data_IF_120800939656
#
_entry.id   IF_120800939656
#
_cell.length_a   1.000
_cell.length_b   1.000
_cell.length_c   1.000
_cell.angle_alpha   90.00
_cell.angle_beta   90.00
_cell.angle_gamma   90.00
#
_symmetry.space_group_name_H-M   'P 1'
#
loop_
_entity.id
_entity.type
_entity.pdbx_description
1 polymer ?
#
# COMPACT_ATOMS: atom_id res chain seq x y z
N UNK A 1 -14.95 1.72 19.87
CA UNK A 1 -14.26 1.39 19.47
C UNK A 1 -13.41 2.11 18.68
N UNK A 2 -11.88 2.57 19.19
CA UNK A 2 -10.81 3.97 18.16
C UNK A 2 -10.51 2.56 16.76
N UNK A 3 -10.72 2.26 16.26
CA UNK A 3 -10.37 1.55 14.96
C UNK A 3 -8.38 1.72 14.96
N UNK A 4 -7.95 0.79 15.63
CA UNK A 4 -6.25 1.08 15.60
C UNK A 4 -5.98 1.30 14.15
N UNK A 5 -5.67 2.34 13.77
CA UNK A 5 -5.17 3.23 12.26
C UNK A 5 -4.05 2.30 12.44
N UNK A 6 -4.29 1.01 11.63
CA UNK A 6 -3.24 0.23 10.81
C UNK A 6 -2.28 1.02 10.08
N UNK A 7 -1.19 1.28 10.64
CA UNK A 7 -0.37 2.44 9.74
C UNK A 7 -0.10 1.62 8.11
N UNK A 8 -0.10 0.34 8.00
CA UNK A 8 0.22 0.22 6.70
C UNK A 8 -1.73 -1.01 6.36
N UNK A 9 -2.11 -0.54 5.65
CA UNK A 9 -3.75 -0.67 4.72
C UNK A 9 -3.28 -1.52 3.86
N UNK A 10 -2.60 -2.59 3.98
CA UNK A 10 -2.53 -3.93 2.62
C UNK A 10 -3.38 -3.88 1.74
N UNK A 11 -4.66 -3.73 2.15
CA UNK A 11 -5.80 -4.18 1.21
C UNK A 11 -6.20 -2.94 0.31
N UNK A 12 -6.01 -1.81 1.10
CA UNK A 12 -6.34 -0.53 -0.20
C UNK A 12 -5.38 -0.28 -0.41
N UNK A 13 -3.92 -0.52 -0.15
CA UNK A 13 -2.55 -0.30 -1.33
C UNK A 13 -2.53 -1.27 -2.08
N UNK A 14 -2.98 -2.51 -2.48
CA UNK A 14 -3.00 -3.77 -3.13
C UNK A 14 -4.52 -3.21 -4.89
N UNK A 15 -5.79 -2.62 -3.73
CA UNK A 15 -6.91 -2.07 -4.75
C UNK A 15 -6.40 -1.00 -5.32
N UNK A 16 -5.92 -0.30 -4.78
CA UNK A 16 -4.86 1.30 -5.93
C UNK A 16 -4.02 0.93 -6.57
N UNK A 17 -3.13 -0.11 -6.10
CA UNK A 17 -1.92 -0.29 -7.36
C UNK A 17 -2.82 -1.58 -8.62
N UNK A 18 -3.52 -2.60 -8.45
CA UNK A 18 -4.40 -3.00 -9.11
C UNK A 18 -5.45 -2.14 -10.28
N UNK A 19 -5.56 -1.32 -10.20
CA UNK A 19 -6.25 -0.67 -10.41
C UNK A 19 -5.91 0.67 -11.22
N UNK A 20 -4.49 0.77 -11.19
CA UNK A 20 -3.56 1.35 -12.24
C UNK A 20 -2.77 1.19 -12.72
N UNK A 21 -2.37 -0.07 -12.45
CA UNK A 21 -1.41 -0.96 -13.04
C UNK A 21 -2.06 -2.48 -14.25
N UNK A 22 -3.50 -2.71 -13.59
CA UNK A 22 -4.34 -3.54 -14.57
C UNK A 22 -3.56 -4.95 -14.46
N UNK A 23 -2.55 -5.07 -13.05
CA UNK A 23 -1.86 -6.26 -12.99
C UNK A 23 -1.70 -6.90 -11.48
N UNK A 24 -1.49 -8.03 -11.35
CA UNK A 24 -1.69 -8.71 -10.17
C UNK A 24 -0.52 -8.22 -8.82
N UNK A 25 -0.55 -7.77 -7.58
CA UNK A 25 0.69 -7.77 -6.86
C UNK A 25 0.72 -9.00 -6.15
N UNK A 26 2.11 -9.19 -6.90
CA UNK A 26 2.31 -10.48 -5.91
C UNK A 26 2.84 -10.23 -4.00
N UNK A 27 3.18 -11.72 -3.97
CA UNK A 27 3.48 -11.16 -2.23
C UNK A 27 4.04 -10.53 -2.00
N UNK A 28 3.82 -9.70 -0.99
CA UNK A 28 4.60 -8.63 0.10
C UNK A 28 5.41 -7.47 -0.94
N UNK A 29 5.27 -7.86 -2.06
CA UNK A 29 5.36 -5.99 -3.23
C UNK A 29 4.52 -5.24 -2.71
N UNK A 30 3.41 -5.61 -2.24
CA UNK A 30 2.57 -3.88 -1.30
C UNK A 30 3.27 -3.57 -0.73
N UNK A 31 4.80 -4.37 0.15
CA UNK A 31 5.20 -3.45 1.59
C UNK A 31 6.29 -2.63 0.76
N UNK A 32 6.69 -2.96 -0.34
CA UNK A 32 7.50 -2.07 -1.20
C UNK A 32 7.41 -0.57 -1.39
N UNK A 33 6.32 -1.04 -1.75
CA UNK A 33 5.22 0.03 -2.78
C UNK A 33 4.85 1.43 -1.92
N UNK A 34 4.30 0.41 -0.13
CA UNK A 34 4.26 1.58 0.44
C UNK A 34 5.13 2.02 1.16
N UNK A 35 6.23 1.75 1.58
CA UNK A 35 7.54 2.41 1.98
C UNK A 35 7.77 3.10 1.05
N UNK A 36 8.02 3.00 -0.57
CA UNK A 36 8.23 4.17 -1.36
C UNK A 36 7.64 5.06 -1.26
N UNK A 37 6.47 5.00 -1.43
CA UNK A 37 5.17 6.33 -0.85
C UNK A 37 5.54 6.71 -0.03
N UNK A 38 5.80 6.52 1.63
CA UNK A 38 6.21 6.66 2.85
C UNK A 38 7.37 8.01 2.83
N UNK A 39 8.24 7.50 2.20
CA UNK A 39 9.39 8.02 1.42
C UNK A 39 9.29 9.15 0.38
N UNK A 40 8.57 9.28 -0.34
CA UNK A 40 8.24 10.04 -1.21
C UNK A 40 7.41 11.32 -0.36
N UNK A 41 6.29 10.82 0.61
CA UNK A 41 5.73 12.25 1.43
C UNK A 41 6.37 12.49 2.56
N UNK A 42 7.66 12.08 2.51
CA UNK A 42 8.79 12.78 3.76
C UNK A 42 9.95 13.81 2.76
N UNK A 43 9.30 13.95 1.35
CA UNK A 43 10.04 14.97 0.31
C UNK A 43 9.17 15.68 0.31
#
# INVERSE_FOLDING_TARGET
>A
MAATQKLYPRATVKRVVKAHSNRNVSKNADILIFLDYMLFMQE
#
